data_IF_884539713776
#
_entry.id   IF_884539713776
#
_cell.length_a   1.000
_cell.length_b   1.000
_cell.length_c   1.000
_cell.angle_alpha   90.00
_cell.angle_beta   90.00
_cell.angle_gamma   90.00
#
_symmetry.space_group_name_H-M   'P 1'
#
loop_
_entity.id
_entity.type
_entity.pdbx_description
1 polymer ?
#
# COMPACT_ATOMS: atom_id res chain seq x y z
N UNK A 1 -13.50 -36.06 -9.16
CA UNK A 1 -13.97 -34.58 -9.66
C UNK A 1 -13.25 -33.42 -8.41
N UNK A 2 -12.75 -34.10 -7.62
CA UNK A 2 -11.67 -32.87 -6.94
C UNK A 2 -10.13 -32.54 -6.46
N UNK A 3 -9.51 -32.57 -7.94
CA UNK A 3 -7.99 -32.69 -7.94
C UNK A 3 -7.91 -31.93 -9.33
N UNK A 4 -9.03 -31.32 -9.97
CA UNK A 4 -8.54 -30.60 -11.45
C UNK A 4 -8.56 -29.12 -11.18
N UNK A 5 -9.38 -28.50 -9.73
CA UNK A 5 -9.32 -27.35 -9.71
C UNK A 5 -7.61 -26.32 -8.85
N UNK A 6 -7.08 -27.41 -8.16
CA UNK A 6 -5.80 -26.77 -7.85
C UNK A 6 -5.02 -26.59 -8.81
N UNK A 7 -5.07 -27.07 -10.61
CA UNK A 7 -4.32 -27.29 -11.32
C UNK A 7 -4.45 -25.78 -12.12
N UNK A 8 -5.90 -24.92 -11.60
CA UNK A 8 -5.93 -23.07 -12.02
C UNK A 8 -5.00 -22.25 -11.37
N UNK A 9 -4.80 -22.48 -10.00
CA UNK A 9 -3.80 -21.43 -9.21
C UNK A 9 -2.95 -21.58 -9.98
N UNK A 10 -2.06 -22.62 -9.73
CA UNK A 10 -0.47 -22.90 -10.03
C UNK A 10 0.00 -21.92 -11.12
N UNK A 11 -0.91 -22.30 -12.62
CA UNK A 11 -0.25 -21.19 -13.48
C UNK A 11 -0.51 -19.66 -13.25
N UNK A 12 -1.22 -19.03 -12.43
CA UNK A 12 -1.31 -17.69 -12.21
C UNK A 12 -0.09 -17.30 -11.33
N UNK A 13 0.12 -18.45 -10.70
CA UNK A 13 1.76 -18.00 -9.92
C UNK A 13 2.90 -18.10 -11.02
N UNK A 14 2.57 -18.66 -12.23
CA UNK A 14 3.39 -18.99 -13.41
C UNK A 14 2.95 -18.40 -14.84
N UNK A 15 2.18 -17.71 -15.15
CA UNK A 15 1.67 -17.17 -15.98
C UNK A 15 2.09 -15.55 -16.30
N UNK A 16 2.98 -15.45 -15.33
CA UNK A 16 4.20 -14.53 -15.88
C UNK A 16 4.72 -15.31 -17.35
N UNK A 17 4.74 -16.48 -17.86
CA UNK A 17 5.84 -16.91 -18.65
C UNK A 17 4.97 -18.44 -18.95
N UNK A 18 3.29 -18.63 -19.64
CA UNK A 18 3.19 -19.74 -20.85
C UNK A 18 1.88 -19.27 -21.68
N UNK A 19 2.67 -19.98 -22.77
CA UNK A 19 1.43 -19.63 -23.99
C UNK A 19 0.72 -21.37 -24.02
N UNK A 20 -0.60 -21.23 -24.06
CA UNK A 20 -1.30 -22.47 -24.55
C UNK A 20 -1.15 -22.83 -26.14
N UNK A 21 -1.08 -23.54 -26.98
CA UNK A 21 -1.46 -24.76 -26.70
C UNK A 21 -0.63 -26.09 -27.68
N UNK A 22 -0.61 -27.60 -27.51
CA UNK A 22 -1.62 -28.19 -27.48
C UNK A 22 -0.90 -30.04 -27.41
N UNK A 23 -2.78 -31.04 -26.85
CA UNK A 23 -2.57 -32.05 -26.97
C UNK A 23 -1.25 -33.25 -26.42
N UNK A 24 -2.58 -33.94 -25.35
CA UNK A 24 -2.08 -35.19 -24.69
C UNK A 24 -1.04 -35.71 -23.83
N UNK A 25 -1.66 -35.53 -22.65
CA UNK A 25 -0.69 -36.80 -21.46
C UNK A 25 -0.37 -37.96 -21.91
N UNK A 26 0.66 -38.44 -21.32
CA UNK A 26 0.43 -39.12 -19.99
C UNK A 26 1.18 -38.93 -18.80
N UNK A 27 0.66 -39.60 -17.61
CA UNK A 27 1.35 -39.07 -16.46
C UNK A 27 3.10 -39.11 -16.58
N UNK A 28 4.05 -38.69 -15.96
CA UNK A 28 5.04 -38.69 -15.46
C UNK A 28 5.22 -38.00 -13.99
N UNK A 29 6.68 -38.54 -13.37
CA UNK A 29 6.99 -38.53 -12.25
C UNK A 29 7.46 -37.32 -12.00
N UNK A 30 7.04 -37.09 -10.35
CA UNK A 30 7.33 -35.64 -9.86
C UNK A 30 9.18 -35.23 -9.65
N UNK A 31 9.98 -36.09 -9.84
CA UNK A 31 11.24 -36.02 -10.02
C UNK A 31 11.82 -35.57 -10.69
N UNK A 32 11.51 -34.27 -11.29
CA UNK A 32 12.39 -33.61 -12.12
C UNK A 32 12.14 -32.29 -12.51
N UNK A 33 12.61 -31.61 -11.73
CA UNK A 33 12.47 -29.87 -11.60
C UNK A 33 14.00 -29.27 -11.21
N UNK A 34 14.94 -30.01 -12.08
CA UNK A 34 16.17 -29.72 -12.39
C UNK A 34 16.55 -29.04 -13.65
N UNK A 35 15.91 -28.46 -15.11
CA UNK A 35 15.79 -28.42 -16.05
C UNK A 35 14.47 -27.64 -16.97
N UNK A 36 14.84 -26.26 -16.11
CA UNK A 36 13.92 -25.19 -16.75
C UNK A 36 15.00 -24.28 -16.82
N UNK A 37 15.51 -23.86 -18.25
CA UNK A 37 16.09 -22.79 -18.33
C UNK A 37 14.78 -21.48 -18.46
N UNK A 38 14.93 -20.38 -18.08
CA UNK A 38 14.09 -19.08 -17.82
C UNK A 38 14.13 -18.39 -19.10
N UNK A 39 13.26 -18.48 -20.03
CA UNK A 39 13.45 -17.46 -21.21
C UNK A 39 12.57 -16.51 -20.75
N UNK A 40 14.00 -15.52 -19.97
CA UNK A 40 13.85 -13.90 -19.35
C UNK A 40 13.06 -13.40 -20.77
N UNK A 41 12.21 -12.44 -21.04
CA UNK A 41 11.82 -11.08 -20.78
C UNK A 41 12.77 -9.76 -20.24
N UNK A 42 13.90 -9.90 -20.56
CA UNK A 42 14.97 -8.73 -19.90
C UNK A 42 14.76 -8.72 -18.39
N UNK A 43 14.31 -9.37 -17.73
CA UNK A 43 13.85 -8.52 -16.11
C UNK A 43 14.30 -10.04 -15.30
N UNK A 44 14.87 -8.93 -14.23
CA UNK A 44 15.33 -9.50 -12.81
C UNK A 44 14.43 -10.54 -11.72
N UNK A 45 14.31 -11.26 -11.39
CA UNK A 45 13.72 -12.60 -11.13
C UNK A 45 14.48 -11.89 -9.40
N UNK A 46 12.81 -11.27 -8.40
CA UNK A 46 12.95 -11.50 -7.34
C UNK A 46 12.78 -12.21 -6.77
N UNK A 47 13.67 -12.44 -5.56
CA UNK A 47 13.33 -13.60 -4.49
C UNK A 47 11.52 -12.80 -3.68
N UNK A 48 11.46 -11.74 -3.11
CA UNK A 48 10.37 -11.31 -2.86
C UNK A 48 8.89 -12.03 -3.77
N UNK A 49 9.10 -11.77 -5.11
CA UNK A 49 7.65 -12.58 -6.12
C UNK A 49 8.03 -14.30 -5.84
N UNK A 50 9.19 -14.36 -5.81
CA UNK A 50 9.33 -16.19 -5.53
C UNK A 50 8.46 -16.59 -4.36
N UNK A 51 8.55 -15.81 -2.83
CA UNK A 51 7.85 -15.77 -1.51
C UNK A 51 6.47 -15.59 -2.05
N UNK A 52 6.13 -14.17 -3.06
CA UNK A 52 4.76 -13.85 -2.97
C UNK A 52 3.83 -15.19 -3.55
N UNK A 53 4.77 -16.47 -4.31
CA UNK A 53 4.21 -17.55 -5.32
C UNK A 53 3.93 -18.51 -4.70
N UNK A 54 4.64 -18.68 -3.84
CA UNK A 54 5.06 -19.76 -2.38
C UNK A 54 3.64 -19.45 -1.40
N UNK A 55 3.61 -18.17 -1.15
CA UNK A 55 2.62 -17.64 -0.52
C UNK A 55 1.10 -17.98 -1.05
N UNK A 56 1.08 -17.67 -2.34
CA UNK A 56 -0.22 -17.92 -2.67
C UNK A 56 -0.74 -19.49 -2.53
N UNK A 57 0.36 -20.45 -2.90
CA UNK A 57 -0.36 -21.93 -2.95
C UNK A 57 -0.40 -22.21 -1.71
N UNK A 58 0.68 -21.27 -0.78
CA UNK A 58 0.29 -22.00 0.60
C UNK A 58 -1.12 -20.99 1.43
N UNK A 59 -1.81 -20.33 1.01
CA UNK A 59 -3.29 -19.95 0.97
C UNK A 59 -3.93 -20.69 0.74
N UNK A 60 -4.40 -21.26 -0.55
CA UNK A 60 -5.15 -21.70 -0.89
C UNK A 60 -5.30 -23.25 -0.40
N UNK A 61 -4.03 -24.03 0.26
CA UNK A 61 -4.30 -25.53 0.82
C UNK A 61 -4.78 -24.90 2.10
N UNK A 62 -4.32 -23.78 3.12
CA UNK A 62 -4.38 -23.54 3.99
C UNK A 62 -5.99 -23.10 4.19
N UNK A 63 -6.84 -22.65 3.28
CA UNK A 63 -8.14 -22.22 3.70
C UNK A 63 -9.10 -23.36 2.84
N UNK A 64 -8.30 -24.28 2.07
CA UNK A 64 -9.49 -25.04 1.82
C UNK A 64 -9.28 -26.41 3.24
N UNK A 65 -8.37 -26.42 3.89
CA UNK A 65 -8.07 -27.39 4.47
C UNK A 65 -8.73 -26.99 6.06
N UNK A 66 -8.16 -25.59 6.56
CA UNK A 66 -8.49 -24.80 7.75
C UNK A 66 -9.58 -23.98 8.05
N UNK A 67 -10.52 -23.92 6.96
CA UNK A 67 -11.12 -22.28 6.96
C UNK A 67 -12.14 -22.80 5.94
N UNK A 68 -12.54 -23.90 6.07
CA UNK A 68 -13.54 -24.10 5.03
C UNK A 68 -15.10 -23.11 4.87
N UNK A 69 -15.27 -22.72 5.89
CA UNK A 69 -16.57 -21.32 5.71
C UNK A 69 -15.94 -20.04 5.28
N UNK A 70 -14.33 -19.81 5.04
CA UNK A 70 -14.32 -18.87 4.84
C UNK A 70 -13.88 -19.13 2.69
N UNK A 71 -13.39 -20.56 2.43
CA UNK A 71 -13.35 -21.07 1.52
C UNK A 71 -14.50 -21.01 0.61
N UNK A 72 -15.73 -21.53 1.30
CA UNK A 72 -17.04 -21.67 0.34
C UNK A 72 -17.47 -20.01 0.02
N UNK A 73 -16.61 -19.13 0.40
CA UNK A 73 -17.50 -17.69 0.13
C UNK A 73 -16.59 -17.40 -0.98
N UNK A 74 -14.75 -17.52 -0.51
CA UNK A 74 -14.19 -17.63 -1.35
C UNK A 74 -12.75 -18.25 -1.55
N UNK A 75 -12.52 -18.67 -2.91
CA UNK A 75 -12.18 -19.48 -3.77
C UNK A 75 -11.34 -19.53 -4.91
N UNK A 76 -10.36 -20.61 -5.33
CA UNK A 76 -10.02 -20.38 -6.91
C UNK A 76 -10.71 -20.46 -8.03
N UNK A 77 -11.91 -20.34 -7.92
CA UNK A 77 -13.18 -20.05 -9.02
C UNK A 77 -13.74 -18.33 -9.15
N UNK A 78 -13.23 -17.75 -8.03
CA UNK A 78 -13.95 -16.72 -7.72
C UNK A 78 -12.95 -15.41 -7.03
N UNK A 79 -11.49 -15.85 -6.28
CA UNK A 79 -10.84 -15.36 -5.85
C UNK A 79 -10.07 -14.03 -7.14
N UNK A 80 -9.88 -12.70 -6.72
CA UNK A 80 -9.27 -11.88 -7.71
C UNK A 80 -7.77 -12.13 -7.38
N UNK A 81 -7.22 -11.59 -8.74
CA UNK A 81 -5.73 -11.59 -8.30
C UNK A 81 -5.14 -9.86 -8.46
N UNK A 82 -4.90 -9.21 -7.26
CA UNK A 82 -4.48 -8.02 -7.66
C UNK A 82 -2.65 -7.85 -7.77
N UNK A 83 -2.52 -7.21 -8.87
CA UNK A 83 -1.13 -7.19 -9.66
C UNK A 83 -0.60 -5.94 -9.76
N UNK A 84 0.44 -5.96 -10.14
CA UNK A 84 1.65 -4.78 -9.88
C UNK A 84 1.21 -4.07 -11.21
N UNK A 85 1.06 -3.01 -10.83
CA UNK A 85 1.23 -1.70 -11.52
C UNK A 85 1.96 -1.70 -12.71
N UNK A 86 3.27 -2.22 -13.35
CA UNK A 86 3.93 -2.19 -14.35
C UNK A 86 3.31 -3.44 -15.49
N UNK A 87 2.55 -4.57 -15.02
CA UNK A 87 2.07 -5.88 -15.35
C UNK A 87 -0.02 -5.21 -16.07
N UNK A 88 -0.27 -3.87 -15.46
CA UNK A 88 -1.65 -3.63 -16.02
C UNK A 88 -1.19 -3.16 -17.54
N UNK A 89 -2.60 -3.55 -18.40
CA UNK A 89 -2.36 -3.03 -19.98
C UNK A 89 -2.77 -1.73 -20.04
N UNK A 90 -2.49 -0.94 -20.78
CA UNK A 90 -2.39 0.30 -21.22
C UNK A 90 -4.44 0.99 -20.80
N UNK A 91 -5.41 -0.07 -21.32
CA UNK A 91 -6.65 0.16 -20.95
C UNK A 91 -7.08 0.03 -19.25
N UNK A 92 -6.44 -1.03 -18.21
CA UNK A 92 -6.44 -0.83 -17.29
C UNK A 92 -5.90 0.16 -16.55
N UNK A 93 -4.98 0.53 -16.79
CA UNK A 93 -4.27 1.99 -16.48
C UNK A 93 -5.30 3.25 -16.72
N UNK A 94 -5.57 3.21 -17.58
CA UNK A 94 -6.91 3.97 -17.76
C UNK A 94 -7.94 4.38 -17.13
N UNK A 95 -8.29 3.02 -17.22
CA UNK A 95 -9.40 2.95 -16.34
C UNK A 95 -9.55 2.59 -14.81
N UNK A 96 -8.18 2.20 -14.38
CA UNK A 96 -7.67 2.94 -12.70
C UNK A 96 -7.96 4.53 -12.92
N UNK A 97 -7.01 5.21 -13.36
CA UNK A 97 -6.69 6.78 -13.20
C UNK A 97 -7.80 7.55 -13.85
N UNK A 98 -9.07 7.13 -14.43
CA UNK A 98 -10.24 7.61 -14.36
C UNK A 98 -11.51 7.66 -13.56
N UNK A 99 -11.14 6.45 -12.92
CA UNK A 99 -12.05 6.20 -11.67
C UNK A 99 -11.53 7.23 -10.03
N UNK A 100 -9.82 7.23 -9.96
CA UNK A 100 -9.62 7.79 -9.28
C UNK A 100 -9.66 9.36 -9.13
N UNK A 101 -9.51 10.02 -11.24
CA UNK A 101 -10.04 11.08 -11.26
C UNK A 101 -11.74 11.35 -11.00
N UNK A 102 -12.30 10.58 -11.43
CA UNK A 102 -13.64 10.68 -10.32
C UNK A 102 -14.13 11.01 -9.15
N UNK A 103 -13.25 10.41 -8.12
CA UNK A 103 -13.81 10.80 -6.85
C UNK A 103 -13.14 12.16 -6.36
N UNK A 104 -11.84 12.51 -7.35
CA UNK A 104 -11.43 13.71 -6.71
C UNK A 104 -12.57 15.25 -7.83
N UNK A 105 -14.06 14.39 -8.17
CA UNK A 105 -15.25 15.30 -8.80
C UNK A 105 -16.64 14.80 -8.25
N UNK A 106 -16.55 14.22 -7.68
CA UNK A 106 -17.56 13.60 -6.76
C UNK A 106 -18.10 14.20 -5.77
N UNK A 107 -18.97 14.79 -4.84
CA UNK A 107 -19.10 15.41 -4.07
C UNK A 107 -18.89 14.40 -2.71
N UNK A 108 -17.98 15.48 -1.39
CA UNK A 108 -17.79 14.62 -0.13
C UNK A 108 -19.10 14.01 0.54
N UNK A 109 -18.79 12.94 1.30
CA UNK A 109 -19.93 12.23 1.93
C UNK A 109 -19.64 13.11 3.75
N UNK A 110 -18.20 13.52 4.23
CA UNK A 110 -18.00 14.14 5.33
C UNK A 110 -18.46 15.20 5.35
N UNK A 111 -19.50 15.67 6.52
CA UNK A 111 -19.95 16.84 6.93
C UNK A 111 -18.76 17.49 6.43
N UNK A 112 -19.45 19.26 6.41
CA UNK A 112 -18.59 20.34 6.77
C UNK A 112 -18.03 20.75 8.08
N UNK A 113 -18.76 20.37 9.13
CA UNK A 113 -18.39 20.32 10.69
C UNK A 113 -17.38 19.53 10.98
N UNK A 114 -17.09 18.54 10.37
CA UNK A 114 -16.19 17.47 10.09
C UNK A 114 -15.43 17.15 9.74
N UNK A 115 -15.25 18.16 8.32
CA UNK A 115 -13.86 18.68 7.62
C UNK A 115 -14.72 19.54 6.57
N UNK A 116 -13.97 20.59 7.53
CA UNK A 116 -14.75 22.27 6.47
C UNK A 116 -13.86 21.88 5.34
N UNK A 117 -12.41 21.67 4.98
CA UNK A 117 -11.73 21.70 3.61
C UNK A 117 -12.41 20.25 2.44
N UNK A 118 -13.00 19.42 3.29
CA UNK A 118 -13.19 18.46 2.07
C UNK A 118 -14.07 18.44 0.82
N UNK A 119 -13.31 18.60 -0.39
CA UNK A 119 -14.23 19.35 -1.57
C UNK A 119 -14.89 17.68 -2.26
N UNK A 120 -14.30 16.80 -1.88
CA UNK A 120 -14.74 15.56 -3.09
C UNK A 120 -14.67 14.47 -1.89
N UNK A 121 -15.18 13.69 -2.50
CA UNK A 121 -15.10 12.20 -2.14
C UNK A 121 -13.84 11.39 -1.98
N UNK A 122 -12.75 11.52 -2.86
CA UNK A 122 -11.29 11.10 -2.40
C UNK A 122 -10.70 11.96 -0.77
N UNK A 123 -11.07 13.17 -0.81
CA UNK A 123 -11.02 14.02 0.52
C UNK A 123 -11.76 13.35 2.06
N UNK A 124 -12.51 12.65 1.42
CA UNK A 124 -13.31 11.45 2.48
C UNK A 124 -12.21 10.51 2.89
N UNK A 125 -11.57 10.13 2.25
CA UNK A 125 -10.18 8.96 2.67
C UNK A 125 -9.35 9.88 3.19
N UNK A 126 -8.98 10.88 2.66
CA UNK A 126 -7.81 11.60 3.43
C UNK A 126 -7.91 12.26 4.76
N UNK A 127 -9.07 12.60 5.33
CA UNK A 127 -9.77 13.18 6.47
C UNK A 127 -10.07 11.48 7.44
N UNK A 128 -10.51 10.99 6.69
CA UNK A 128 -10.85 9.59 7.98
C UNK A 128 -9.28 9.21 7.83
N UNK A 129 -8.21 9.15 7.59
CA UNK A 129 -6.64 8.77 7.85
C UNK A 129 -5.81 9.80 8.67
N UNK A 130 -6.21 11.27 8.38
CA UNK A 130 -5.65 12.45 9.52
C UNK A 130 -6.50 12.29 10.76
N UNK A 131 -7.90 12.22 11.06
CA UNK A 131 -8.66 11.83 11.75
C UNK A 131 -8.27 10.24 12.95
N UNK A 132 -7.37 9.40 12.36
CA UNK A 132 -7.23 8.27 13.09
C UNK A 132 -5.28 8.16 13.29
N UNK A 133 -4.58 8.85 12.40
CA UNK A 133 -3.41 8.52 12.60
C UNK A 133 -2.68 8.06 13.26
N UNK A 134 -3.40 8.38 14.85
CA UNK A 134 -2.91 8.05 16.34
C UNK A 134 -2.82 6.91 16.69
N UNK A 135 -3.93 6.15 16.14
CA UNK A 135 -4.41 4.85 16.13
C UNK A 135 -4.44 3.55 15.41
N UNK A 136 -3.74 4.08 13.97
CA UNK A 136 -3.64 3.15 13.11
C UNK A 136 -2.12 3.08 12.58
N UNK A 137 -1.18 3.95 13.42
CA UNK A 137 0.07 3.32 12.88
C UNK A 137 1.19 3.08 14.06
N UNK A 138 1.92 2.26 14.47
CA UNK A 138 2.97 2.06 15.34
C UNK A 138 1.73 1.45 16.35
N UNK A 139 0.42 1.18 16.11
CA UNK A 139 -0.49 0.11 16.41
C UNK A 139 -0.68 -0.99 16.08
N UNK A 140 -1.65 -2.34 17.14
CA UNK A 140 -2.04 -3.46 16.69
C UNK A 140 -2.28 -3.62 15.69
N UNK A 141 -3.56 -2.63 15.30
CA UNK A 141 -4.49 -2.69 14.12
C UNK A 141 -3.85 -1.81 13.08
N UNK A 142 -2.37 -1.57 12.93
CA UNK A 142 -1.87 -0.81 11.48
C UNK A 142 -2.16 -1.67 10.16
N UNK A 143 -1.42 -3.03 10.12
CA UNK A 143 -1.57 -3.54 9.24
C UNK A 143 -3.17 -4.29 8.72
N UNK A 144 -4.41 -4.58 9.49
CA UNK A 144 -5.24 -4.92 8.98
C UNK A 144 -6.45 -3.39 8.62
N UNK A 145 -5.92 -2.66 9.20
CA UNK A 145 -6.66 -1.32 9.31
C UNK A 145 -5.96 -0.74 7.72
N UNK A 146 -4.98 -0.48 7.40
CA UNK A 146 -4.60 -0.34 5.94
C UNK A 146 -5.22 -1.02 5.00
N UNK A 147 -5.10 -2.70 5.60
CA UNK A 147 -5.51 -3.66 4.44
C UNK A 147 -7.30 -3.46 3.92
N UNK A 148 -8.09 -2.99 4.87
CA UNK A 148 -9.51 -2.62 5.49
C UNK A 148 -9.86 -1.31 4.35
N UNK A 149 -8.55 0.10 4.94
CA UNK A 149 -8.95 1.23 3.95
C UNK A 149 -8.42 1.22 2.46
N UNK A 150 -7.36 0.32 2.17
CA UNK A 150 -6.88 0.15 0.45
C UNK A 150 -8.61 -0.76 -0.81
N UNK A 151 -8.82 -1.97 0.34
CA UNK A 151 -9.85 -2.22 -0.14
C UNK A 151 -11.33 -1.65 -0.20
N UNK A 152 -11.92 -1.06 0.59
CA UNK A 152 -12.76 0.07 0.77
C UNK A 152 -12.56 1.21 -0.36
N UNK A 153 -11.22 1.81 -0.20
CA UNK A 153 -10.80 2.64 -1.55
C UNK A 153 -11.32 1.75 -2.95
N UNK A 154 -10.58 0.96 -2.95
CA UNK A 154 -11.02 -0.09 -4.09
C UNK A 154 -12.61 -0.21 -4.52
N UNK A 155 -13.20 -0.71 -3.61
CA UNK A 155 -14.81 -0.51 -3.92
C UNK A 155 -15.75 0.71 -4.28
N UNK A 156 -15.34 1.69 -3.36
CA UNK A 156 -15.42 3.34 -3.52
C UNK A 156 -15.25 3.11 -5.30
N UNK A 157 -13.81 3.28 -6.00
CA UNK A 157 -13.67 3.45 -7.37
C UNK A 157 -14.57 2.49 -8.40
N UNK A 158 -15.05 1.08 -7.51
CA UNK A 158 -16.01 0.15 -8.19
C UNK A 158 -16.93 0.61 -8.39
N UNK A 159 -17.82 0.86 -7.43
CA UNK A 159 -19.37 1.01 -7.40
C UNK A 159 -19.35 2.47 -7.53
N UNK A 160 -18.68 3.64 -6.74
CA UNK A 160 -19.00 4.71 -7.39
C UNK A 160 -18.68 5.30 -8.74
N UNK A 161 -17.43 5.18 -9.48
CA UNK A 161 -16.67 5.91 -10.36
C UNK A 161 -16.48 4.48 -10.95
N UNK A 162 -17.28 3.48 -11.53
CA UNK A 162 -17.31 2.24 -12.72
C UNK A 162 -15.95 1.86 -12.63
N UNK A 163 -15.20 1.66 -11.83
CA UNK A 163 -13.71 1.45 -11.62
C UNK A 163 -13.70 -0.45 -12.17
N UNK A 164 -13.58 -1.56 -13.18
CA UNK A 164 -13.69 -2.55 -13.82
C UNK A 164 -12.98 -3.47 -12.83
N UNK A 165 -11.55 -2.81 -12.72
CA UNK A 165 -10.18 -3.82 -12.21
C UNK A 165 -10.27 -3.88 -10.91
N UNK A 166 -9.52 -4.49 -10.07
CA UNK A 166 -9.16 -4.46 -8.82
C UNK A 166 -7.24 -3.92 -8.38
N UNK A 167 -7.35 -3.23 -7.13
CA UNK A 167 -6.85 -2.43 -6.66
C UNK A 167 -5.12 -2.87 -7.26
N UNK A 168 -3.86 -2.23 -8.16
CA UNK A 168 -3.15 -2.24 -8.34
C UNK A 168 -2.32 -1.96 -6.67
N UNK A 169 -1.30 -2.79 -6.87
CA UNK A 169 0.11 -2.73 -6.07
C UNK A 169 1.81 -1.95 -6.67
N UNK A 170 2.50 -1.42 -6.41
CA UNK A 170 3.63 -1.08 -6.62
C UNK A 170 4.41 -1.74 -6.18
N UNK A 171 5.56 -2.77 -6.99
CA UNK A 171 6.36 -3.39 -6.22
C UNK A 171 7.96 -2.72 -6.07
N UNK A 172 7.99 -2.15 -5.01
CA UNK A 172 9.46 -1.18 -4.71
C UNK A 172 10.62 -2.10 -5.30
N UNK A 173 11.04 -3.44 -4.91
CA UNK A 173 11.93 -3.79 -5.36
C UNK A 173 12.20 -3.77 -7.05
N UNK A 174 11.29 -3.47 -7.37
CA UNK A 174 11.32 -3.68 -9.35
C UNK A 174 12.14 -2.59 -9.62
N UNK A 175 11.69 -1.25 -8.80
CA UNK A 175 11.99 0.28 -9.16
C UNK A 175 13.28 0.90 -8.07
N UNK A 176 13.48 0.10 -7.43
CA UNK A 176 14.38 0.79 -6.04
C UNK A 176 15.54 1.60 -6.67
N UNK A 177 16.47 1.23 -7.68
CA UNK A 177 17.62 1.85 -7.62
C UNK A 177 17.15 3.34 -8.60
N UNK A 178 15.91 3.24 -9.57
CA UNK A 178 15.20 4.71 -10.34
C UNK A 178 13.61 4.50 -10.23
N UNK A 179 13.44 5.26 -9.03
CA UNK A 179 11.70 5.35 -9.10
C UNK A 179 10.68 5.77 -9.93
N UNK A 180 11.65 7.04 -10.70
CA UNK A 180 11.22 7.79 -12.23
C UNK A 180 11.17 7.09 -13.49
N UNK A 181 11.78 5.90 -12.99
CA UNK A 181 11.74 4.69 -14.43
C UNK A 181 10.28 3.96 -14.09
N UNK A 182 9.76 3.85 -12.80
CA UNK A 182 8.81 3.22 -13.19
C UNK A 182 7.43 3.52 -13.94
N UNK A 183 6.50 2.68 -14.25
CA UNK A 183 5.33 3.08 -15.56
C UNK A 183 4.49 3.61 -14.31
N UNK A 184 4.55 3.77 -12.91
CA UNK A 184 3.13 4.01 -11.84
C UNK A 184 4.12 5.87 -11.63
N UNK A 185 5.89 6.31 -11.93
CA UNK A 185 5.92 7.36 -11.64
C UNK A 185 6.79 8.35 -12.41
N UNK A 186 6.81 7.93 -13.95
CA UNK A 186 7.51 7.93 -14.83
C UNK A 186 6.71 9.42 -15.99
N UNK A 187 5.96 10.05 -14.84
CA UNK A 187 5.24 11.26 -15.86
C UNK A 187 4.58 11.07 -16.86
N UNK A 188 4.45 9.83 -17.36
CA UNK A 188 3.55 9.45 -18.80
C UNK A 188 2.05 9.52 -18.41
N UNK A 189 1.39 9.41 -19.05
CA UNK A 189 -0.19 9.84 -19.31
C UNK A 189 -0.75 8.10 -19.18
N UNK A 190 0.12 7.35 -18.50
CA UNK A 190 -0.54 6.16 -17.98
C UNK A 190 0.03 6.05 -16.44
N UNK A 191 0.67 7.18 -16.11
CA UNK A 191 1.05 7.26 -14.69
C UNK A 191 0.15 7.65 -13.58
N UNK A 192 0.62 7.49 -12.21
CA UNK A 192 -0.05 8.71 -11.07
C UNK A 192 0.87 9.81 -11.34
N UNK A 193 0.85 10.24 -12.10
CA UNK A 193 2.18 11.31 -12.43
C UNK A 193 3.99 11.24 -12.45
N UNK A 194 4.45 12.15 -12.49
CA UNK A 194 5.63 12.12 -12.66
C UNK A 194 6.42 12.52 -11.34
N UNK A 195 7.69 13.19 -11.07
CA UNK A 195 8.35 13.72 -10.29
C UNK A 195 7.88 15.35 -10.46
N UNK A 196 7.83 16.02 -9.31
CA UNK A 196 7.59 17.64 -9.43
C UNK A 196 8.95 18.31 -10.14
N UNK A 197 8.36 19.39 -10.43
CA UNK A 197 9.26 20.24 -11.23
C UNK A 197 10.78 20.78 -10.21
N UNK A 198 11.48 21.19 -10.50
CA UNK A 198 12.38 22.00 -9.18
C UNK A 198 11.96 23.00 -8.43
N UNK A 199 12.54 22.61 -7.18
CA UNK A 199 11.33 23.89 -6.39
C UNK A 199 11.51 23.70 -5.22
N UNK A 200 11.56 24.47 -4.19
CA UNK A 200 11.46 24.32 -2.66
C UNK A 200 13.03 24.54 -2.17
N UNK A 201 13.52 25.65 -3.04
CA UNK A 201 14.88 25.84 -2.44
C UNK A 201 15.71 25.71 -1.24
N UNK A 202 14.65 25.98 -0.73
CA UNK A 202 15.76 26.43 1.40
C UNK A 202 15.33 24.92 1.58
N UNK A 203 14.67 23.88 1.03
CA UNK A 203 14.67 22.38 1.74
C UNK A 203 16.56 22.08 0.98
N UNK A 204 16.88 21.43 1.96
CA UNK A 204 18.21 20.64 1.90
C UNK A 204 17.95 19.56 2.07
N UNK A 205 17.50 18.38 3.21
CA UNK A 205 17.02 17.12 3.80
C UNK A 205 15.40 17.07 4.25
N UNK A 206 14.73 15.96 4.27
CA UNK A 206 13.63 15.51 5.46
C UNK A 206 14.74 14.91 6.33
N UNK A 207 14.12 15.21 7.76
CA UNK A 207 14.36 14.67 8.96
C UNK A 207 13.45 13.38 8.97
N UNK A 208 13.80 12.49 9.72
CA UNK A 208 13.05 11.64 10.32
C UNK A 208 13.82 11.11 11.73
N UNK A 209 12.49 11.53 13.00
CA UNK A 209 11.16 11.56 12.83
C UNK A 209 10.67 12.99 12.30
N UNK A 210 11.74 14.01 12.75
CA UNK A 210 11.70 15.45 12.63
C UNK A 210 12.92 16.21 11.92
N UNK A 211 13.02 16.96 11.36
CA UNK A 211 14.07 18.17 11.08
C UNK A 211 14.56 18.64 12.49
N UNK A 212 14.32 18.71 13.39
CA UNK A 212 14.60 19.31 14.92
C UNK A 212 15.88 18.29 14.84
N UNK A 213 15.49 17.20 15.10
CA UNK A 213 16.14 16.01 15.84
C UNK A 213 15.80 14.71 14.69
N UNK A 214 16.90 14.89 13.63
CA UNK A 214 16.56 13.92 12.83
C UNK A 214 17.60 12.57 12.86
N UNK A 215 16.66 11.39 13.11
CA UNK A 215 18.10 10.47 13.32
C UNK A 215 18.29 9.75 11.73
N UNK A 216 17.49 9.96 10.44
CA UNK A 216 17.95 9.64 9.53
C UNK A 216 17.59 11.20 8.45
N UNK A 217 18.43 11.95 8.01
CA UNK A 217 18.48 12.59 7.02
C UNK A 217 18.60 12.23 5.27
N UNK A 218 17.37 12.30 5.05
CA UNK A 218 16.86 12.25 3.19
C UNK A 218 17.48 13.49 2.45
N UNK A 219 18.69 13.10 1.76
CA UNK A 219 18.38 14.07 0.94
C UNK A 219 17.55 14.51 0.31
N UNK A 220 17.54 16.38 -0.52
CA UNK A 220 16.41 16.80 -1.27
C UNK A 220 16.71 15.91 -2.56
N UNK A 221 15.60 16.10 -2.96
CA UNK A 221 15.45 14.91 -4.32
C UNK A 221 15.70 16.52 -5.48
N UNK A 222 15.57 15.87 -6.70
CA UNK A 222 15.82 16.76 -7.85
C UNK A 222 14.54 17.75 -8.38
N UNK A 223 13.72 17.36 -7.74
CA UNK A 223 11.79 17.68 -7.69
C UNK A 223 11.92 18.93 -6.11
N UNK A 224 10.72 18.95 -5.60
CA UNK A 224 10.27 19.72 -4.90
C UNK A 224 9.37 20.23 -4.96
N UNK A 225 8.55 20.89 -6.03
CA UNK A 225 7.44 21.96 -6.95
C UNK A 225 6.33 20.53 -7.20
N UNK A 226 5.33 21.54 -7.89
CA UNK A 226 4.17 20.71 -8.08
C UNK A 226 4.68 19.54 -8.78
N UNK A 227 3.66 18.56 -9.03
CA UNK A 227 4.01 17.35 -10.42
C UNK A 227 3.82 18.06 -12.06
N UNK A 228 4.56 17.96 -12.41
CA UNK A 228 4.30 18.63 -14.48
C UNK A 228 4.14 17.98 -15.00
N UNK A 229 3.95 16.76 -15.18
CA UNK A 229 3.16 15.87 -16.30
C UNK A 229 2.39 14.71 -15.76
N UNK A 230 1.49 13.87 -16.52
CA UNK A 230 1.04 13.02 -16.45
C UNK A 230 -0.48 13.32 -16.34
N UNK A 231 -1.10 12.50 -15.56
CA UNK A 231 -3.07 12.47 -15.38
C UNK A 231 -3.20 13.36 -14.30
N UNK A 232 -2.05 13.45 -13.32
CA UNK A 232 -2.53 14.13 -11.64
C UNK A 232 -1.49 15.11 -11.96
N UNK A 233 -1.41 15.86 -12.71
CA UNK A 233 -0.57 17.38 -12.59
C UNK A 233 -1.08 18.38 -11.92
N UNK A 234 -2.69 18.39 -12.09
CA UNK A 234 -3.87 19.12 -11.70
C UNK A 234 -4.57 18.66 -10.43
N UNK A 235 -4.07 17.26 -9.53
CA UNK A 235 -4.59 16.96 -9.22
C UNK A 235 -4.84 18.27 -7.48
N UNK A 236 -5.45 17.89 -7.16
CA UNK A 236 -6.09 18.70 -6.27
C UNK A 236 -5.63 18.29 -4.59
N UNK A 237 -4.82 18.96 -4.16
CA UNK A 237 -4.35 18.67 -2.45
C UNK A 237 -4.85 19.38 -1.71
N UNK A 238 -6.22 19.16 -1.24
CA UNK A 238 -7.37 20.02 -0.29
C UNK A 238 -6.99 20.44 1.31
N UNK A 239 -6.39 19.11 2.11
CA UNK A 239 -5.86 18.90 3.12
C UNK A 239 -4.74 19.14 3.62
N UNK A 240 -4.72 19.38 5.25
CA UNK A 240 -3.10 19.63 5.59
C UNK A 240 -2.39 20.17 5.40
N UNK A 241 -1.17 20.80 5.17
CA UNK A 241 -0.16 19.32 5.82
C UNK A 241 -0.81 19.85 7.44
N UNK A 242 -0.15 18.39 8.16
CA UNK A 242 -0.40 18.45 9.31
C UNK A 242 1.22 17.98 10.51
N UNK A 243 1.79 17.35 9.69
CA UNK A 243 3.00 16.48 10.04
C UNK A 243 4.14 16.51 8.94
N UNK A 244 4.28 17.36 8.63
CA UNK A 244 5.34 17.39 7.41
C UNK A 244 6.35 18.38 7.81
N UNK A 245 7.85 17.80 7.30
CA UNK A 245 8.98 18.57 7.45
C UNK A 245 9.43 19.57 5.92
N UNK A 246 8.39 19.33 4.95
CA UNK A 246 8.59 20.52 3.91
C UNK A 246 8.40 21.45 4.23
N UNK A 247 9.72 22.56 4.20
CA UNK A 247 9.36 23.86 3.91
C UNK A 247 8.77 25.20 3.19
N UNK A 248 8.30 24.16 2.13
CA UNK A 248 7.39 24.85 0.97
C UNK A 248 6.03 24.51 0.67
N UNK A 249 5.33 24.20 1.66
CA UNK A 249 3.83 24.22 1.90
C UNK A 249 3.35 25.01 3.16
N UNK A 250 2.79 25.73 2.51
CA UNK A 250 1.93 26.51 3.08
C UNK A 250 0.84 25.43 4.83
N UNK A 251 1.18 26.42 5.89
CA UNK A 251 0.22 25.74 6.75
C UNK A 251 -1.22 25.46 6.77
N UNK A 252 -1.93 24.53 7.07
CA UNK A 252 -3.53 24.45 6.96
C UNK A 252 -3.70 25.82 7.39
N UNK A 253 -4.71 26.07 7.51
CA UNK A 253 -5.33 27.27 8.55
C UNK A 253 -6.13 26.54 10.08
N UNK A 254 -6.22 25.54 10.37
CA UNK A 254 -6.43 24.67 11.57
C UNK A 254 -5.14 23.66 11.90
N UNK A 255 -4.30 24.71 12.82
CA UNK A 255 -2.76 23.99 12.94
C UNK A 255 -2.80 23.63 14.42
N UNK A 256 -3.83 24.02 15.64
CA UNK A 256 -4.02 23.73 16.37
C UNK A 256 -4.28 21.90 17.07
N UNK A 257 -3.15 21.16 17.46
CA UNK A 257 -2.82 20.06 17.77
C UNK A 257 -4.28 19.39 18.65
N UNK A 258 -4.35 20.64 19.50
CA UNK A 258 -5.49 20.19 20.80
C UNK A 258 -7.52 20.69 19.55
N UNK A 259 -7.72 20.97 18.39
CA UNK A 259 -8.44 20.81 17.67
C UNK A 259 -9.15 19.65 16.95
N UNK A 260 -10.19 19.04 17.11
CA UNK A 260 -10.90 17.81 16.61
C UNK A 260 -10.30 17.69 14.76
N UNK A 261 -10.35 19.26 14.13
CA UNK A 261 -10.31 19.05 13.28
C UNK A 261 -8.92 19.61 12.67
N UNK A 262 -8.18 19.31 13.12
CA UNK A 262 -6.70 19.53 12.61
C UNK A 262 -6.18 19.19 11.59
N UNK A 263 -5.65 19.69 10.88
CA UNK A 263 -5.09 19.71 9.16
C UNK A 263 -6.24 19.66 8.28
N UNK A 264 -7.71 19.62 8.80
CA UNK A 264 -9.23 19.36 7.86
C UNK A 264 -9.73 20.60 7.63
N UNK A 265 -8.88 21.97 7.60
CA UNK A 265 -9.11 23.28 7.15
C UNK A 265 -8.80 23.36 5.24
N UNK A 266 -9.65 24.23 4.71
CA UNK A 266 -9.50 24.24 3.04
C UNK A 266 -8.32 24.72 2.70
N UNK A 267 -7.26 24.21 2.27
CA UNK A 267 -5.91 24.29 2.07
C UNK A 267 -5.48 23.94 0.42
N UNK A 268 -6.27 23.96 -0.71
CA UNK A 268 -5.94 23.73 -1.80
C UNK A 268 -4.25 24.16 -2.44
N UNK A 269 -3.99 23.19 -2.98
CA UNK A 269 -2.45 23.31 -3.36
C UNK A 269 -2.48 22.49 -4.70
N UNK A 270 -1.40 22.36 -5.17
CA UNK A 270 -0.78 21.47 -6.16
C UNK A 270 -0.34 20.01 -5.70
N UNK A 271 -0.57 18.95 -6.10
CA UNK A 271 0.48 17.29 -5.71
C UNK A 271 1.97 18.19 -5.84
N UNK A 272 2.70 17.75 -4.88
CA UNK A 272 4.65 17.96 -4.93
C UNK A 272 5.05 16.79 -4.59
N UNK A 273 5.92 16.24 -5.41
CA UNK A 273 7.11 15.33 -5.37
C UNK A 273 8.05 15.87 -5.52
N UNK A 274 9.11 14.85 -4.55
CA UNK A 274 10.39 14.90 -4.54
C UNK A 274 11.31 13.79 -4.82
N UNK A 275 11.25 12.98 -6.27
CA UNK A 275 11.40 11.62 -6.02
C UNK A 275 12.79 11.66 -6.54
N UNK A 276 13.42 10.61 -5.43
CA UNK A 276 14.59 10.10 -5.36
C UNK A 276 15.11 8.78 -5.34
N UNK A 277 15.71 8.07 -5.59
CA UNK A 277 16.47 6.78 -5.28
C UNK A 277 16.79 6.42 -3.82
N UNK A 278 17.27 7.42 -3.48
CA UNK A 278 18.19 7.36 -2.21
C UNK A 278 17.17 6.84 -0.68
N UNK A 279 16.29 6.83 -0.36
CA UNK A 279 15.44 5.78 0.38
C UNK A 279 15.12 4.12 -0.60
N UNK A 280 14.97 4.64 -1.29
CA UNK A 280 14.33 3.71 -2.38
C UNK A 280 15.21 2.09 -2.10
N UNK A 281 16.27 2.28 -2.76
CA UNK A 281 17.92 2.20 -2.42
C UNK A 281 18.06 1.01 -1.03
N UNK A 282 17.85 1.94 -0.98
CA UNK A 282 18.19 1.43 0.64
C UNK A 282 17.52 0.52 1.93
N UNK A 283 16.14 0.71 1.54
CA UNK A 283 15.16 0.06 2.54
C UNK A 283 13.89 -0.40 1.71
N UNK A 284 14.09 -0.27 -0.01
CA UNK A 284 12.73 -0.55 -0.18
C UNK A 284 13.04 -1.69 -1.77
N UNK A 285 14.38 -1.81 -1.61
CA UNK A 285 15.29 -3.26 -2.48
C UNK A 285 14.81 -4.66 -2.25
N UNK A 286 15.04 -5.72 -2.60
CA UNK A 286 15.03 -6.72 -3.15
C UNK A 286 14.82 -7.53 -1.82
N UNK A 287 16.32 -7.12 -1.42
CA UNK A 287 16.99 -7.81 0.04
C UNK A 287 16.46 -7.22 1.37
N UNK A 288 15.84 -5.84 1.24
CA UNK A 288 15.48 -5.72 2.02
C UNK A 288 13.60 -6.14 2.50
N UNK A 289 13.05 -6.49 1.71
CA UNK A 289 11.94 -6.85 1.54
C UNK A 289 11.97 -8.60 1.90
N UNK A 290 12.79 -9.04 1.54
CA UNK A 290 13.46 -10.72 1.75
C UNK A 290 13.84 -10.52 3.05
N UNK A 291 14.24 -9.66 4.42
CA UNK A 291 14.78 -9.33 5.40
C UNK A 291 13.78 -9.62 6.06
N UNK A 292 12.43 -8.52 5.96
CA UNK A 292 11.02 -8.43 6.26
C UNK A 292 10.23 -9.39 6.47
N UNK A 293 10.41 -10.18 5.02
CA UNK A 293 9.41 -11.40 4.99
C UNK A 293 10.19 -12.77 5.70
N UNK A 294 11.26 -12.55 6.10
CA UNK A 294 12.06 -13.86 7.18
C UNK A 294 11.66 -13.57 8.87
N UNK A 295 11.17 -12.21 8.95
CA UNK A 295 11.17 -12.01 10.31
C UNK A 295 10.29 -13.12 11.30
N UNK A 296 10.24 -13.64 12.45
CA UNK A 296 10.24 -14.30 13.49
C UNK A 296 8.92 -14.72 13.39
N UNK A 297 8.42 -12.98 13.72
CA UNK A 297 7.21 -13.24 14.66
C UNK A 297 6.33 -12.02 14.50
N UNK A 298 5.10 -11.37 15.02
CA UNK A 298 4.40 -10.69 14.27
C UNK A 298 5.18 -9.19 14.88
N UNK A 299 5.69 -9.28 16.14
CA UNK A 299 6.59 -7.78 16.82
C UNK A 299 7.14 -7.54 15.83
N UNK A 300 8.28 -8.75 15.49
CA UNK A 300 9.25 -8.17 14.64
C UNK A 300 9.16 -7.76 13.23
N UNK A 301 7.82 -8.74 12.33
CA UNK A 301 7.48 -8.09 11.43
C UNK A 301 7.14 -6.65 10.98
N UNK A 302 6.05 -6.33 12.08
CA UNK A 302 5.46 -5.13 12.08
C UNK A 302 6.39 -4.02 13.11
N UNK A 303 7.07 -4.15 13.91
CA UNK A 303 7.99 -3.26 14.19
C UNK A 303 9.22 -2.71 12.78
N UNK A 304 9.66 -3.74 12.22
CA UNK A 304 10.56 -3.29 10.82
C UNK A 304 10.11 -2.89 9.86
N UNK A 305 8.96 -3.47 9.71
CA UNK A 305 8.07 -2.64 8.69
C UNK A 305 8.22 -1.20 8.68
N UNK A 306 7.92 -0.78 9.83
CA UNK A 306 7.27 0.73 10.32
C UNK A 306 8.82 1.37 10.59
N UNK A 307 9.97 0.82 10.80
CA UNK A 307 11.27 1.56 11.09
C UNK A 307 12.16 1.03 12.36
N UNK A 308 11.76 -0.04 13.01
CA UNK A 308 12.46 -1.52 13.77
C UNK A 308 11.64 -0.35 15.28
N UNK A 309 12.41 -0.98 16.09
CA UNK A 309 11.80 -0.49 17.80
C UNK A 309 12.95 -0.57 18.81
N UNK A 310 13.64 0.45 19.09
CA UNK A 310 12.83 1.90 18.93
C UNK A 310 13.20 2.67 17.27
N UNK A 311 12.24 3.13 17.16
CA UNK A 311 11.79 3.40 15.95
C UNK A 311 13.05 5.00 15.23
N UNK A 312 14.06 4.40 14.25
CA UNK A 312 14.45 4.72 13.34
C UNK A 312 15.73 4.84 14.00
N UNK A 313 15.93 4.09 14.89
CA UNK A 313 17.56 4.01 15.76
C UNK A 313 18.65 2.91 14.77
N UNK A 314 19.67 3.22 14.79
CA UNK A 314 20.59 2.46 13.83
C UNK A 314 20.64 2.77 12.08
N UNK A 315 19.71 4.10 11.87
CA UNK A 315 19.49 4.32 10.56
C UNK A 315 18.76 3.52 9.99
N UNK A 316 18.09 3.09 10.70
CA UNK A 316 16.84 2.03 9.68
C UNK A 316 15.47 2.45 9.57
N UNK A 317 14.58 3.25 8.26
CA UNK A 317 13.41 3.37 7.66
C UNK A 317 12.25 2.39 7.79
N UNK A 318 13.05 1.28 7.08
CA UNK A 318 11.68 0.40 7.26
C UNK A 318 10.75 0.17 5.82
N UNK A 319 10.26 -0.56 5.47
CA UNK A 319 9.98 -0.08 4.11
C UNK A 319 8.55 0.29 3.76
N UNK A 320 7.67 0.87 4.98
CA UNK A 320 6.52 2.10 4.92
C UNK A 320 6.86 2.97 4.96
N UNK A 321 8.04 3.52 5.75
CA UNK A 321 8.27 4.88 5.88
C UNK A 321 8.95 4.82 4.67
N UNK A 322 9.68 4.00 3.96
CA UNK A 322 10.84 4.27 3.22
C UNK A 322 10.43 4.33 1.94
N UNK A 323 9.45 3.87 1.91
CA UNK A 323 7.63 3.82 0.33
C UNK A 323 7.63 4.87 0.54
N UNK A 324 6.71 5.76 1.39
CA UNK A 324 6.39 7.04 1.26
C UNK A 324 7.35 8.47 1.07
N UNK A 325 8.47 8.29 1.63
CA UNK A 325 9.76 8.70 1.16
C UNK A 325 10.22 8.66 -0.31
N UNK A 326 9.64 7.73 -0.48
CA UNK A 326 10.71 7.17 -2.40
C UNK A 326 9.81 8.80 -3.41
N UNK A 327 8.33 9.04 -2.65
CA UNK A 327 8.14 10.40 -3.79
C UNK A 327 7.86 11.41 -2.87
N UNK A 328 8.00 11.83 -1.04
CA UNK A 328 8.32 12.64 -0.65
C UNK A 328 7.26 13.88 -1.11
N UNK A 329 8.43 15.03 -0.73
CA UNK A 329 7.02 16.04 -1.06
C UNK A 329 5.96 16.58 -0.48
N UNK A 330 4.73 16.70 -0.95
CA UNK A 330 3.66 17.20 -0.67
C UNK A 330 1.93 16.56 -0.93
N UNK A 331 1.74 15.24 -0.32
CA UNK A 331 1.38 15.22 0.96
C UNK A 331 2.42 14.11 1.72
N UNK A 332 3.45 13.31 0.49
CA UNK A 332 4.06 11.97 0.51
C UNK A 332 5.39 12.10 1.80
N UNK A 333 5.54 13.58 2.16
CA UNK A 333 6.42 14.06 3.44
C UNK A 333 5.57 14.22 4.94
N UNK A 334 4.34 13.89 4.27
CA UNK A 334 3.62 13.94 5.86
C UNK A 334 2.82 13.07 6.48
N UNK A 335 3.15 12.61 7.37
CA UNK A 335 2.47 11.16 8.14
C UNK A 335 1.46 11.52 8.26
N UNK A 336 0.23 12.51 8.28
CA UNK A 336 -1.28 12.47 8.17
C UNK A 336 -1.97 12.40 7.31
N UNK A 337 -1.32 12.91 6.24
CA UNK A 337 -2.02 13.49 4.61
C UNK A 337 -1.45 12.80 3.52
N UNK A 338 -0.18 11.60 3.89
CA UNK A 338 0.48 11.36 2.74
C UNK A 338 -0.90 10.79 1.86
N UNK A 339 -2.11 10.10 1.79
CA UNK A 339 -3.01 9.73 1.17
C UNK A 339 -3.66 10.36 0.10
N UNK A 340 -3.22 11.91 -0.02
CA UNK A 340 -3.58 13.36 -0.82
C UNK A 340 -2.55 12.66 -1.42
N UNK A 341 -1.81 12.00 -2.02
CA UNK A 341 -0.89 11.91 -2.82
C UNK A 341 -1.59 10.22 -3.39
N UNK A 342 -2.43 9.52 -4.47
CA UNK A 342 -2.83 9.09 -5.33
C UNK A 342 -1.87 7.49 -5.31
N UNK A 343 -0.63 7.67 -5.15
CA UNK A 343 0.51 7.08 -5.16
C UNK A 343 0.42 5.89 -4.04
N UNK A 344 -0.07 6.59 -2.65
CA UNK A 344 -0.56 6.08 -1.54
C UNK A 344 -0.58 4.92 -1.44
N UNK A 345 -1.97 4.57 -2.08
CA UNK A 345 -2.45 3.19 -2.28
C UNK A 345 -2.43 2.06 -3.10
N UNK A 346 -1.28 2.96 -3.86
CA UNK A 346 -0.42 1.66 -4.29
C UNK A 346 0.53 1.12 -3.50
N UNK A 347 1.25 1.88 -2.95
CA UNK A 347 2.26 1.72 -1.81
C UNK A 347 1.36 1.08 -0.67
N UNK A 348 0.52 0.99 0.09
CA UNK A 348 -0.49 0.40 0.78
C UNK A 348 -0.57 -1.02 0.66
N UNK A 349 -0.94 -0.84 -0.79
CA UNK A 349 -1.35 -2.54 -1.46
C UNK A 349 -0.01 -3.29 -1.66
N UNK A 350 1.37 -2.76 -1.75
CA UNK A 350 2.49 -3.47 -1.77
C UNK A 350 2.42 -3.59 -0.55
N UNK A 351 2.85 -3.11 1.07
CA UNK A 351 2.36 -3.26 2.54
C UNK A 351 2.04 -4.65 2.38
N UNK A 352 0.41 -4.47 2.40
CA UNK A 352 -0.50 -5.57 2.27
C UNK A 352 0.00 -6.90 1.54
N UNK A 353 0.61 -6.42 0.59
CA UNK A 353 1.42 -7.91 -0.14
C UNK A 353 1.81 -8.27 0.65
N UNK A 354 2.87 -7.31 1.43
CA UNK A 354 4.34 -8.25 1.80
C UNK A 354 3.66 -8.64 3.06
N UNK A 355 2.60 -8.18 3.82
CA UNK A 355 2.22 -8.85 4.79
C UNK A 355 1.13 -10.32 4.61
N UNK A 356 0.90 -10.13 3.63
CA UNK A 356 -0.47 -10.92 2.61
C UNK A 356 0.92 -12.31 2.79
N UNK A 357 1.91 -11.84 2.01
CA UNK A 357 2.66 -13.14 1.58
C UNK A 357 3.79 -13.79 3.21
N UNK A 358 4.32 -12.50 3.75
CA UNK A 358 4.95 -13.36 5.53
C UNK A 358 3.61 -13.99 6.13
N UNK A 359 2.28 -13.75 6.05
CA UNK A 359 1.10 -14.11 6.82
C UNK A 359 0.84 -16.14 5.97
N UNK A 360 1.23 -15.97 4.67
CA UNK A 360 0.88 -17.28 3.77
C UNK A 360 2.17 -18.10 3.69
N UNK A 361 3.33 -17.23 4.32
CA UNK A 361 4.33 -18.49 4.54
C UNK A 361 4.27 -19.59 5.94
N UNK A 362 3.18 -19.44 6.54
CA UNK A 362 3.07 -19.90 7.89
C UNK A 362 1.78 -19.66 8.70
N UNK A 363 0.32 -19.81 7.39
CA UNK A 363 -0.80 -19.29 7.69
C UNK A 363 -1.79 -19.70 9.18
N UNK A 364 -1.16 -21.28 9.72
CA UNK A 364 -1.42 -21.80 10.75
C UNK A 364 -1.31 -20.86 12.19
N UNK A 365 0.09 -20.08 11.92
CA UNK A 365 0.21 -19.56 13.02
C UNK A 365 0.31 -17.87 12.85
N UNK A 366 0.47 -17.47 11.35
CA UNK A 366 0.71 -16.29 11.21
C UNK A 366 -0.71 -15.21 11.38
N UNK A 367 -1.55 -15.90 10.50
CA UNK A 367 -2.71 -15.28 10.29
C UNK A 367 -3.71 -14.43 11.14
N UNK A 368 -3.74 -14.90 12.48
CA UNK A 368 -4.25 -14.24 13.22
C UNK A 368 -3.29 -13.76 14.29
N UNK A 369 -2.00 -13.42 13.82
CA UNK A 369 -0.79 -12.94 15.00
C UNK A 369 -1.10 -11.25 14.86
N UNK A 370 -1.00 -10.88 15.79
CA UNK A 370 -1.17 -9.39 16.24
C UNK A 370 -0.09 -8.95 17.49
N UNK A 371 0.28 -7.83 17.00
CA UNK A 371 0.99 -7.01 18.02
C UNK A 371 1.30 -5.68 18.13
N UNK A 372 0.89 -5.09 19.44
CA UNK A 372 1.18 -3.42 19.46
C UNK A 372 -0.73 -3.16 20.30
N UNK A 373 -0.38 -1.88 20.69
CA UNK A 373 -1.49 -1.15 21.37
C UNK A 373 -2.41 -0.96 20.51
N UNK A 374 -3.64 -0.10 21.15
CA UNK A 374 -4.82 0.75 20.53
C UNK A 374 -3.85 2.35 19.92
N UNK A 375 -2.97 2.73 20.66
CA UNK A 375 -2.64 3.98 20.39
C UNK A 375 -1.12 3.93 20.59
N UNK A 376 -0.98 5.29 19.16
CA UNK A 376 0.66 5.09 19.43
C UNK A 376 1.25 5.52 20.38
N UNK A 377 2.36 5.31 20.70
CA UNK A 377 3.57 5.73 21.53
C UNK A 377 3.15 6.07 23.03
N UNK A 378 2.01 4.80 23.38
CA UNK A 378 1.43 4.93 24.56
C UNK A 378 1.37 3.60 25.11
N UNK A 379 2.40 3.46 26.39
CA UNK A 379 2.46 2.12 26.88
C UNK A 379 1.24 1.87 27.84
N UNK A 380 0.33 2.81 28.13
CA UNK A 380 -0.79 2.57 29.02
C UNK A 380 -1.82 1.86 28.15
N UNK A 381 -1.66 2.23 27.25
CA UNK A 381 -2.71 1.72 26.11
C UNK A 381 -3.16 0.31 26.00
N UNK A 382 -4.35 -0.11 26.13
CA UNK A 382 -4.58 -1.22 25.72
C UNK A 382 -4.28 -2.05 24.83
N UNK A 383 -3.53 -2.94 24.92
CA UNK A 383 -3.27 -4.34 23.72
C UNK A 383 -4.74 -4.49 22.58
N UNK A 384 -4.01 -4.07 21.61
CA UNK A 384 -5.47 -4.69 20.40
C UNK A 384 -5.84 -5.93 20.48
N UNK A 385 -6.96 -6.23 20.42
CA UNK A 385 -7.59 -7.72 20.39
C UNK A 385 -8.32 -7.84 18.85
N UNK A 386 -8.42 -8.77 18.36
CA UNK A 386 -8.93 -9.31 16.96
C UNK A 386 -10.49 -8.71 17.02
N UNK A 387 -11.28 -8.58 18.39
CA UNK A 387 -12.71 -8.40 18.24
C UNK A 387 -13.25 -6.60 18.45
N UNK A 388 -12.09 -5.83 18.27
CA UNK A 388 -11.77 -4.32 18.04
C UNK A 388 -12.12 -4.32 17.09
N UNK A 389 -13.25 -3.43 17.11
CA UNK A 389 -13.75 -2.36 15.42
C UNK A 389 -12.84 -1.76 14.96
N UNK A 390 -12.89 -1.64 13.77
CA UNK A 390 -12.20 -0.57 12.74
C UNK A 390 -13.23 -0.03 11.91
N UNK A 391 -13.29 1.73 12.00
CA UNK A 391 -14.19 1.81 11.29
C UNK A 391 -13.60 2.87 10.28
N UNK A 392 -14.00 3.59 9.21
CA UNK A 392 -13.74 4.35 8.49
C UNK A 392 -14.25 5.85 8.55
N UNK A 393 -15.34 5.84 8.75
CA UNK A 393 -16.33 6.90 9.10
C UNK A 393 -17.02 7.46 7.70
N UNK A 394 -16.95 8.12 7.63
CA UNK A 394 -17.17 8.85 6.33
C UNK A 394 -16.99 8.34 4.85
N UNK A 395 -15.63 8.05 4.79
CA UNK A 395 -14.67 7.53 4.03
C UNK A 395 -15.53 5.85 3.21
N UNK A 396 -16.14 5.37 4.44
CA UNK A 396 -16.71 3.70 4.28
C UNK A 396 -17.58 3.75 5.08
N UNK A 397 -19.25 2.96 4.99
CA UNK A 397 -19.87 2.85 5.85
C UNK A 397 -19.61 1.66 6.75
N UNK A 398 -19.67 0.88 6.15
CA UNK A 398 -19.28 -0.28 6.71
C UNK A 398 -18.08 -0.63 7.98
N UNK A 399 -18.39 -1.19 9.42
CA UNK A 399 -17.53 -1.53 10.01
C UNK A 399 -17.15 -2.72 10.27
N UNK A 400 -15.96 -3.08 10.75
CA UNK A 400 -15.39 -4.50 10.31
C UNK A 400 -14.34 -4.67 12.00
N UNK A 401 -14.36 -6.27 12.34
CA UNK A 401 -13.87 -6.29 13.25
C UNK A 401 -12.29 -6.30 12.66
N UNK A 402 -11.04 -6.51 14.08
CA UNK A 402 -9.82 -6.94 13.05
C UNK A 402 -9.53 -8.24 12.58
N UNK A 403 -10.56 -8.97 13.45
CA UNK A 403 -10.87 -10.87 12.74
C UNK A 403 -10.73 -11.13 11.51
N UNK A 404 -11.83 -9.73 11.27
CA UNK A 404 -12.72 -10.47 9.74
C UNK A 404 -11.72 -9.98 8.89
N UNK A 405 -10.62 -9.04 9.05
CA UNK A 405 -9.64 -8.45 8.17
C UNK A 405 -8.29 -8.99 8.11
N UNK A 406 -7.98 -9.97 8.75
CA UNK A 406 -7.03 -10.68 9.18
C UNK A 406 -6.74 -11.51 8.03
N UNK A 407 -7.65 -11.97 7.05
CA UNK A 407 -7.53 -13.16 5.66
C UNK A 407 -7.87 -12.30 4.51
N UNK A 408 -6.93 -12.69 3.40
CA UNK A 408 -7.86 -11.64 2.58
C UNK A 408 -8.85 -12.64 1.42
N UNK A 409 -8.87 -13.57 2.60
CA UNK A 409 -10.35 -14.62 1.73
C UNK A 409 -11.56 -14.57 2.20
N UNK A 410 -11.04 -14.10 4.31
CA UNK A 410 -11.79 -13.66 5.04
C UNK A 410 -13.11 -12.05 4.65
N UNK A 411 -13.82 -12.50 6.03
CA UNK A 411 -14.36 -11.07 6.39
C UNK A 411 -14.59 -10.54 4.54
N UNK A 412 -15.18 -8.99 4.29
CA UNK A 412 -15.28 -8.66 3.32
C UNK A 412 -14.43 -9.18 1.79
N UNK A 413 -13.12 -9.80 2.04
CA UNK A 413 -12.57 -9.92 1.29
C UNK A 413 -12.39 -10.98 0.06
N UNK A 414 -11.85 -11.02 -0.71
CA UNK A 414 -11.84 -12.21 -1.38
C UNK A 414 -10.66 -11.96 -2.91
N UNK A 415 -9.45 -11.70 -2.50
CA UNK A 415 -8.33 -11.76 -3.32
C UNK A 415 -7.24 -12.03 -2.69
N UNK A 416 -5.99 -12.44 -3.96
CA UNK A 416 -4.67 -12.64 -3.59
C UNK A 416 -3.95 -12.06 -4.67
N UNK A 417 -2.10 -11.95 -4.08
CA UNK A 417 -1.36 -11.32 -4.65
C UNK A 417 -0.55 -12.43 -5.40
N UNK A 418 0.03 -11.89 -6.74
CA UNK A 418 1.28 -12.60 -7.19
C UNK A 418 2.29 -11.86 -7.55
#
# INVERSE_FOLDING_TARGET
>A
MRTAALLWLAPAALAGAIPALEESSPAVSFDKRQDVSPNILGGKVLQADVYAGIAAINQQIYQATQKSDQFKKCNPLNIVVRKEWATFTKSEKKNYIEAVKCMSKAPPKTPKSECPGCQNRYDDFVAAHIKQTFSVHNTGNFLPWHRYYTWAYEQTLRNECGYKGYHPYYNWPRWADDPMKSPALDGSELSLGGNGVAGCSNQTFYGIPTNAEPKIKIPKGPGGGCVSSGPFKDWPVNLGPVFTDSLCVPPNPITNFTDPNVGLGYNPRCLKRDISSWTSSQWTNDEMVVKLLNSPDMKTFWSDMQGGDPSFENNFMGVHTAGHFTISGDPGSDFFTSPGDPYFFLHHSQIDRVWWTWQNINPAERTNAIYGTTVISDPTAPATKLTDKMTLGYAYPQDITIAEAMSTMGGPFCYTYI
#
